data_IF_088751650136
#
_entry.id   IF_088751650136
#
_cell.length_a   1.000
_cell.length_b   1.000
_cell.length_c   1.000
_cell.angle_alpha   90.00
_cell.angle_beta   90.00
_cell.angle_gamma   90.00
#
_symmetry.space_group_name_H-M   'P 1'
#
loop_
_entity.id
_entity.type
_entity.pdbx_description
1 polymer ?
#
# COMPACT_ATOMS: atom_id res chain seq x y z
N UNK A 1 -1.16 16.64 -2.52
CA UNK A 1 -1.56 14.93 -2.52
C UNK A 1 -0.82 14.45 -3.65
N UNK A 2 -0.07 13.46 -3.30
CA UNK A 2 0.59 12.35 -4.32
C UNK A 2 -0.49 10.78 -4.69
N UNK A 3 -0.92 10.45 -5.70
CA UNK A 3 -1.50 9.05 -5.80
C UNK A 3 -0.59 8.31 -6.24
N UNK A 4 -0.53 7.08 -5.39
CA UNK A 4 0.52 6.46 -6.42
C UNK A 4 -0.06 4.75 -6.62
N UNK A 5 -0.14 4.13 -7.77
CA UNK A 5 -1.06 2.61 -8.44
C UNK A 5 -0.27 2.26 -8.29
N UNK A 6 -0.03 0.60 -7.67
CA UNK A 6 0.43 -0.37 -7.64
C UNK A 6 -0.31 -1.11 -8.52
N UNK A 7 -0.12 -2.26 -9.13
CA UNK A 7 -0.67 -3.66 -9.60
C UNK A 7 0.36 -4.97 -9.63
N UNK A 8 -0.25 -5.64 -8.60
CA UNK A 8 0.75 -6.93 -7.93
C UNK A 8 0.91 -7.77 -8.81
N UNK A 9 2.00 -8.10 -9.42
CA UNK A 9 2.37 -8.85 -10.08
C UNK A 9 2.60 -10.41 -9.55
N UNK A 10 2.76 -11.79 -10.29
CA UNK A 10 2.93 -12.76 -9.36
C UNK A 10 4.37 -13.08 -8.53
N UNK A 11 5.14 -12.04 -9.03
CA UNK A 11 6.32 -12.13 -8.47
C UNK A 11 6.24 -11.40 -7.05
N UNK A 12 5.36 -10.85 -6.45
CA UNK A 12 5.10 -9.69 -5.12
C UNK A 12 3.85 -10.23 -4.84
N UNK A 13 3.28 -11.72 -4.91
CA UNK A 13 2.18 -12.56 -4.51
C UNK A 13 2.95 -12.82 -3.01
N UNK A 14 1.50 -12.70 -1.91
CA UNK A 14 1.56 -13.00 -0.40
C UNK A 14 2.66 -11.94 0.51
N UNK A 15 3.22 -10.66 -0.27
CA UNK A 15 3.72 -9.78 0.84
C UNK A 15 2.53 -9.19 1.78
N UNK A 16 2.63 -8.74 2.87
CA UNK A 16 1.84 -7.50 3.67
C UNK A 16 1.85 -6.16 2.73
N UNK A 17 0.51 -5.44 2.78
CA UNK A 17 0.05 -4.08 2.02
C UNK A 17 1.71 -3.00 2.51
N UNK A 18 1.87 -3.43 4.14
CA UNK A 18 2.98 -2.29 4.73
C UNK A 18 3.71 -2.22 3.91
N UNK A 19 4.05 -4.22 3.77
CA UNK A 19 5.72 -4.25 3.64
C UNK A 19 6.19 -3.85 2.07
N UNK A 20 4.89 -3.67 1.34
CA UNK A 20 4.93 -4.13 -0.06
C UNK A 20 5.37 -1.92 -0.77
N UNK A 21 4.37 -1.38 0.15
CA UNK A 21 4.28 0.06 0.01
C UNK A 21 5.96 0.22 0.79
N UNK A 22 6.42 -0.71 1.62
CA UNK A 22 7.32 0.32 2.16
C UNK A 22 9.34 0.25 1.10
N UNK A 23 8.65 -1.09 0.81
CA UNK A 23 9.24 -1.70 -0.77
C UNK A 23 9.46 -0.63 -1.92
N UNK A 24 8.38 -0.47 -2.57
CA UNK A 24 8.18 0.66 -3.83
C UNK A 24 8.64 2.22 -2.69
N UNK A 25 7.83 2.25 -1.53
CA UNK A 25 8.08 3.68 -0.90
C UNK A 25 9.62 3.69 -0.25
N UNK A 26 10.58 3.88 -0.45
CA UNK A 26 12.04 4.13 0.19
C UNK A 26 11.77 5.22 0.85
N UNK A 27 11.11 6.37 0.06
CA UNK A 27 11.08 7.74 1.00
C UNK A 27 10.39 7.97 2.03
N UNK A 28 9.86 6.61 2.27
CA UNK A 28 8.57 7.07 3.34
C UNK A 28 8.92 5.88 4.63
N UNK A 29 8.75 6.17 6.38
CA UNK A 29 9.15 5.52 7.15
C UNK A 29 7.84 3.95 7.32
N UNK A 30 8.19 2.64 7.75
CA UNK A 30 7.11 2.06 7.62
C UNK A 30 6.02 2.53 8.85
N UNK A 31 6.62 2.91 9.78
CA UNK A 31 5.84 4.10 10.79
C UNK A 31 4.49 4.96 10.17
N UNK A 32 4.63 5.29 8.87
CA UNK A 32 4.10 6.88 8.24
C UNK A 32 3.38 5.87 6.98
N UNK A 33 3.73 4.62 6.85
CA UNK A 33 2.91 4.29 5.55
C UNK A 33 1.90 3.56 5.90
N UNK A 34 2.21 2.89 7.98
CA UNK A 34 1.31 1.97 8.67
C UNK A 34 0.19 3.12 8.71
N UNK A 35 0.24 4.06 9.36
CA UNK A 35 -0.54 5.13 9.83
C UNK A 35 -1.39 5.40 8.58
N UNK A 36 -1.18 6.26 7.39
CA UNK A 36 -1.70 6.15 5.98
C UNK A 36 -2.74 4.95 5.81
N UNK A 37 -2.87 3.80 5.85
CA UNK A 37 -3.30 2.54 5.71
C UNK A 37 -4.23 2.40 6.86
N UNK A 38 -3.58 2.68 7.98
CA UNK A 38 -4.59 2.99 9.73
C UNK A 38 -5.44 3.92 9.34
N UNK A 39 -5.49 5.02 8.50
CA UNK A 39 -6.44 6.39 8.38
C UNK A 39 -6.86 6.09 6.85
N UNK A 40 -7.16 4.87 6.19
CA UNK A 40 -7.65 4.72 4.94
C UNK A 40 -7.18 5.62 3.58
N UNK A 41 -5.67 5.79 3.96
CA UNK A 41 -5.55 6.39 2.54
C UNK A 41 -4.72 4.83 1.39
N UNK A 42 -4.55 4.06 1.88
CA UNK A 42 -4.60 2.86 0.97
C UNK A 42 -6.05 1.98 0.82
N UNK A 43 -6.09 1.50 -1.03
CA UNK A 43 -6.78 0.62 -0.93
C UNK A 43 -6.31 0.20 -2.14
N UNK A 44 -7.35 -1.38 -1.97
CA UNK A 44 -7.11 -2.69 -2.65
C UNK A 44 -8.11 -2.68 -3.27
N UNK A 45 -8.49 -2.76 -4.81
CA UNK A 45 -9.22 -3.20 -5.81
C UNK A 45 -10.34 -1.81 -5.15
N UNK A 46 -10.26 -0.81 -5.09
CA UNK A 46 -11.25 -0.17 -4.58
C UNK A 46 -11.42 -0.15 -3.52
N UNK A 47 -11.35 -1.03 -2.34
CA UNK A 47 -11.58 -1.13 -1.02
C UNK A 47 -10.50 -0.89 0.08
N UNK A 48 -10.63 0.08 1.23
CA UNK A 48 -9.96 0.24 2.19
C UNK A 48 -9.32 -0.87 2.53
N UNK A 49 -8.11 -1.52 2.65
CA UNK A 49 -7.20 -2.11 3.05
C UNK A 49 -6.75 -2.24 4.40
N UNK A 50 -5.95 -2.90 5.10
CA UNK A 50 -5.36 -2.90 6.43
C UNK A 50 -4.39 -3.21 6.05
N UNK A 51 -2.92 -2.36 6.63
CA UNK A 51 -2.09 -2.50 6.52
C UNK A 51 -1.26 -4.39 6.94
N UNK A 52 -1.76 -5.25 7.35
CA UNK A 52 -1.52 -6.05 7.53
C UNK A 52 -2.19 -7.21 6.29
N UNK A 53 -3.29 -6.57 5.69
CA UNK A 53 -3.53 -7.28 4.36
C UNK A 53 -2.58 -7.97 3.37
N UNK A 54 -2.69 -9.06 3.07
CA UNK A 54 -1.73 -10.03 1.98
C UNK A 54 -1.97 -9.61 0.98
N UNK A 55 -1.72 -8.92 -0.04
CA UNK A 55 -1.50 -9.10 -1.36
C UNK A 55 -1.64 -9.72 -2.21
N UNK A 56 -2.29 -9.80 -3.44
CA UNK A 56 -2.14 -11.11 -4.20
C UNK A 56 -2.05 -10.81 -5.14
N UNK A 57 -1.97 -11.52 -6.24
CA UNK A 57 -1.53 -11.01 -7.85
C UNK A 57 -2.83 -10.86 -8.47
N UNK A 58 -2.94 -9.74 -9.44
CA UNK A 58 -4.01 -8.88 -10.15
C UNK A 58 -4.55 -7.87 -8.75
N UNK A 59 -4.30 -7.62 -7.64
CA UNK A 59 -4.90 -6.38 -6.96
C UNK A 59 -3.96 -5.25 -7.38
N UNK A 60 -5.09 -4.33 -7.21
CA UNK A 60 -4.84 -2.72 -7.68
C UNK A 60 -4.73 -2.34 -6.32
N UNK A 61 -3.34 -1.71 -5.81
CA UNK A 61 -3.45 -1.08 -4.62
C UNK A 61 -2.92 0.46 -5.52
N UNK A 62 -3.98 1.41 -4.16
CA UNK A 62 -4.01 2.62 -4.39
C UNK A 62 -3.41 2.91 -3.50
N UNK A 63 -2.26 3.90 -3.45
CA UNK A 63 -1.54 4.91 -1.82
C UNK A 63 -2.00 6.41 -2.55
N UNK A 64 -3.01 7.18 -1.53
CA UNK A 64 -2.60 8.54 -1.40
C UNK A 64 -1.71 9.14 -0.35
N UNK A 65 -0.62 9.58 -0.63
CA UNK A 65 0.26 10.39 0.00
C UNK A 65 -0.21 11.76 0.57
N UNK A 66 -0.26 12.33 1.50
CA UNK A 66 -0.46 13.58 1.89
C UNK A 66 0.62 14.13 2.75
N UNK A 67 1.42 15.03 1.86
CA UNK A 67 2.44 15.91 2.89
C UNK A 67 1.94 16.10 4.94
N UNK A 68 3.14 15.74 5.36
CA UNK A 68 2.80 16.02 7.00
C UNK A 68 2.32 17.40 6.67
#
# INVERSE_FOLDING_TARGET
MRRLEFLVDSNHQALRLDVFLSENQNEFSRSHLKRLIELGHASVNDSPAQAKYRIKTGDRIVLSIYPP
#
